data_IF_084716585971
#
_entry.id   IF_084716585971
#
_cell.length_a   1.000
_cell.length_b   1.000
_cell.length_c   1.000
_cell.angle_alpha   90.00
_cell.angle_beta   90.00
_cell.angle_gamma   90.00
#
_symmetry.space_group_name_H-M   'P 1'
#
loop_
_entity.id
_entity.type
_entity.pdbx_description
1 polymer ?
#
# COMPACT_ATOMS: atom_id res chain seq x y z
N UNK A 1 8.73 12.06 0.39
CA UNK A 1 7.60 11.45 1.52
C UNK A 1 8.12 11.05 2.36
N UNK A 2 7.41 11.31 3.72
CA UNK A 2 7.71 11.06 5.25
C UNK A 2 7.81 9.70 5.50
N UNK A 3 8.81 8.90 6.07
CA UNK A 3 8.81 7.51 6.57
C UNK A 3 7.19 6.78 6.90
N UNK A 4 6.91 6.14 6.84
CA UNK A 4 5.83 5.20 7.30
C UNK A 4 6.34 4.61 8.73
N UNK A 5 5.35 4.70 9.62
CA UNK A 5 5.79 4.96 11.37
C UNK A 5 4.98 3.54 11.69
N UNK A 6 5.24 3.45 12.70
CA UNK A 6 4.50 2.54 13.64
C UNK A 6 3.29 3.11 14.04
N UNK A 7 2.01 1.88 13.76
CA UNK A 7 0.74 2.43 13.99
C UNK A 7 0.20 3.92 13.62
N UNK A 8 0.22 4.19 12.36
CA UNK A 8 0.43 5.35 11.64
C UNK A 8 -0.99 4.96 10.57
N UNK A 9 -1.66 6.41 10.67
CA UNK A 9 -2.51 6.80 9.52
C UNK A 9 -1.29 7.84 8.23
N UNK A 10 -1.57 7.40 7.00
CA UNK A 10 -1.26 8.10 6.15
C UNK A 10 -2.30 8.54 5.21
N UNK A 11 -2.59 9.83 4.53
CA UNK A 11 -3.70 9.95 4.02
C UNK A 11 -2.91 10.73 2.94
N UNK A 12 -2.86 10.27 1.43
CA UNK A 12 -2.67 10.71 0.45
C UNK A 12 -3.82 12.07 -0.58
N UNK A 13 -3.75 12.74 -0.99
CA UNK A 13 -4.86 13.47 -1.98
C UNK A 13 -4.49 13.28 -3.02
N UNK A 14 -5.64 13.46 -4.01
CA UNK A 14 -6.04 13.05 -5.40
C UNK A 14 -4.84 13.74 -5.86
N UNK A 15 -3.85 12.94 -6.75
CA UNK A 15 -3.03 12.71 -7.16
C UNK A 15 -2.23 11.77 -8.07
N UNK A 16 -0.99 11.88 -8.32
CA UNK A 16 0.22 11.06 -9.13
C UNK A 16 1.11 10.91 -8.13
N UNK A 17 1.73 10.34 -7.77
CA UNK A 17 2.57 9.67 -7.02
C UNK A 17 3.83 8.53 -7.46
N UNK A 18 4.83 9.08 -8.27
CA UNK A 18 6.17 8.82 -8.90
C UNK A 18 6.78 8.22 -7.80
N UNK A 19 7.28 7.09 -8.01
CA UNK A 19 8.32 6.11 -7.35
C UNK A 19 7.94 4.84 -6.77
N UNK A 20 8.80 3.96 -5.98
CA UNK A 20 8.49 3.07 -5.54
C UNK A 20 8.91 3.26 -3.59
N UNK A 21 7.71 2.77 -3.30
CA UNK A 21 7.35 3.09 -1.55
C UNK A 21 7.82 1.48 -0.93
N UNK A 22 8.27 1.66 -0.16
CA UNK A 22 8.46 0.66 1.02
C UNK A 22 7.49 1.18 2.55
N UNK A 23 6.65 0.13 3.04
CA UNK A 23 6.16 0.14 4.02
C UNK A 23 6.69 -0.57 5.07
N UNK A 24 7.55 -1.04 5.80
CA UNK A 24 8.54 -1.42 6.59
C UNK A 24 7.79 -1.30 8.22
N UNK A 25 7.39 -0.27 8.46
CA UNK A 25 6.58 -0.26 9.84
C UNK A 25 5.30 -0.89 9.83
N UNK A 26 5.16 -1.85 11.04
CA UNK A 26 3.86 -2.20 11.34
C UNK A 26 2.08 -1.45 11.82
N UNK A 27 1.26 -2.53 10.99
CA UNK A 27 0.05 -1.23 11.51
C UNK A 27 -0.33 -0.13 10.87
N UNK A 28 -0.04 -0.01 9.63
CA UNK A 28 0.22 1.89 8.76
C UNK A 28 -0.94 1.45 8.08
N UNK A 29 -2.13 2.66 8.18
CA UNK A 29 -2.87 2.79 7.23
C UNK A 29 -2.59 3.93 6.11
N UNK A 30 -2.52 2.92 4.61
CA UNK A 30 -2.16 4.28 3.49
C UNK A 30 -3.66 4.36 2.68
N UNK A 31 -3.96 5.66 2.88
CA UNK A 31 -5.58 5.70 2.47
C UNK A 31 -5.17 7.03 1.21
N UNK A 32 -6.06 6.53 0.09
CA UNK A 32 -6.22 7.64 -0.61
C UNK A 32 -7.07 8.21 -1.43
N UNK A 33 -7.64 9.53 -1.58
CA UNK A 33 -9.19 9.68 -2.34
C UNK A 33 -10.23 9.13 -3.15
N UNK A 34 -9.58 7.88 -3.58
CA UNK A 34 -10.37 7.00 -4.69
C UNK A 34 -9.79 6.02 -5.73
N UNK A 35 -10.18 4.81 -6.08
CA UNK A 35 -9.35 4.04 -7.12
C UNK A 35 -9.68 5.21 -8.55
N UNK A 36 -8.33 5.20 -9.27
CA UNK A 36 -8.36 6.34 -10.28
C UNK A 36 -8.15 7.95 -9.94
N UNK A 37 -8.32 8.42 -8.84
CA UNK A 37 -7.94 9.30 -7.75
C UNK A 37 -6.79 9.54 -7.74
N UNK A 38 -6.33 8.70 -6.77
CA UNK A 38 -4.84 8.45 -5.93
C UNK A 38 -3.97 7.33 -6.53
N UNK A 39 -2.74 8.00 -7.32
CA UNK A 39 -2.33 6.87 -8.19
C UNK A 39 -1.11 6.88 -7.77
N UNK A 40 -0.05 5.56 -7.49
CA UNK A 40 1.43 5.34 -6.84
C UNK A 40 1.51 4.90 -8.61
N UNK A 41 2.40 5.47 -8.69
CA UNK A 41 3.46 5.17 -9.90
C UNK A 41 4.43 4.69 -9.95
N UNK A 42 4.63 3.20 -9.61
CA UNK A 42 5.87 2.55 -8.67
C UNK A 42 5.19 1.35 -8.44
N UNK A 43 5.96 0.21 -7.99
CA UNK A 43 5.92 -0.32 -6.96
C UNK A 43 5.59 -0.38 -5.28
N UNK A 44 5.19 -1.24 -4.70
CA UNK A 44 4.94 -1.40 -2.92
C UNK A 44 5.58 -2.25 -2.63
N UNK A 45 6.51 -2.30 -1.90
CA UNK A 45 7.07 -3.34 -0.42
C UNK A 45 6.54 -3.08 0.62
N UNK A 46 5.54 -4.08 1.23
CA UNK A 46 5.02 -4.03 2.50
C UNK A 46 6.24 -5.34 3.36
N UNK A 47 6.23 -4.83 4.56
CA UNK A 47 7.17 -5.72 5.18
C UNK A 47 6.68 -5.79 6.77
N UNK A 48 5.56 -4.72 7.16
CA UNK A 48 5.77 -4.70 8.59
C UNK A 48 3.96 -5.28 8.40
N UNK A 49 4.15 -5.94 9.03
CA UNK A 49 2.55 -6.46 9.62
C UNK A 49 1.10 -5.38 9.63
N UNK A 50 -0.19 -5.89 9.23
CA UNK A 50 -1.16 -5.57 9.78
C UNK A 50 -1.36 -3.87 9.26
N UNK A 51 -0.99 -4.27 7.83
CA UNK A 51 -0.28 -2.73 6.73
C UNK A 51 -2.05 -2.78 6.29
N UNK A 52 -2.57 -1.92 6.27
CA UNK A 52 -4.02 -1.24 5.09
C UNK A 52 -3.63 -0.48 3.53
N UNK A 53 -3.95 -0.63 2.68
CA UNK A 53 -4.30 0.24 1.85
C UNK A 53 -5.30 0.27 1.21
N UNK A 54 -6.08 1.36 1.31
CA UNK A 54 -7.58 1.05 0.66
C UNK A 54 -7.80 2.52 -0.11
N UNK A 55 -8.63 2.47 -0.93
CA UNK A 55 -9.06 4.03 -1.75
C UNK A 55 -7.82 4.68 -2.96
N UNK A 56 -7.31 3.76 -3.47
CA UNK A 56 -6.08 4.02 -4.55
C UNK A 56 -5.97 2.84 -5.47
N UNK A 57 -5.00 3.56 -6.20
CA UNK A 57 -4.39 2.80 -7.33
C UNK A 57 -3.33 2.52 -7.20
N UNK A 58 -2.68 1.54 -7.57
CA UNK A 58 -1.48 1.00 -7.55
C UNK A 58 -1.11 0.12 -9.58
N UNK A 59 -0.02 1.34 -9.73
CA UNK A 59 0.63 0.78 -11.14
C UNK A 59 1.38 -0.26 -11.59
N UNK A 60 2.09 0.06 -10.53
CA UNK A 60 3.84 -1.35 -9.94
C UNK A 60 3.05 -2.46 -9.69
N UNK A 61 3.84 -3.19 -9.10
CA UNK A 61 3.65 -4.58 -8.29
C UNK A 61 3.63 -4.63 -7.05
N UNK A 62 3.15 -5.27 -6.29
CA UNK A 62 2.64 -5.59 -4.59
C UNK A 62 3.47 -6.18 -4.39
N UNK A 63 4.60 -5.95 -3.57
CA UNK A 63 5.33 -7.69 -2.19
C UNK A 63 4.99 -7.14 -1.17
N UNK A 64 4.30 -8.26 -0.45
CA UNK A 64 3.72 -8.38 0.87
C UNK A 64 4.47 -9.75 1.60
N UNK A 65 5.38 -9.10 2.16
CA UNK A 65 6.50 -10.22 2.94
C UNK A 65 5.75 -10.02 4.49
N UNK A 66 4.83 -8.75 5.03
CA UNK A 66 4.48 -9.05 6.27
C UNK A 66 3.25 -9.62 6.13
N UNK A 67 2.77 -9.89 7.68
CA UNK A 67 1.69 -10.64 7.69
C UNK A 67 0.04 -9.92 7.61
N UNK A 68 -1.33 -10.55 7.64
CA UNK A 68 -2.42 -9.88 7.75
C UNK A 68 -2.79 -8.26 7.24
N UNK A 69 -1.83 -8.28 5.96
CA UNK A 69 -1.69 -7.11 4.87
C UNK A 69 -3.93 -6.75 4.31
N UNK A 70 -3.82 -6.10 4.21
CA UNK A 70 -5.51 -5.73 3.62
C UNK A 70 -5.69 -4.54 2.80
N UNK A 71 -5.68 -5.34 1.34
CA UNK A 71 -5.24 -4.09 0.37
C UNK A 71 -6.72 -4.41 -0.70
N UNK A 72 -8.06 -4.82 -0.29
CA UNK A 72 -9.19 -5.33 -0.88
C UNK A 72 -9.62 -3.83 -1.27
N UNK A 73 -9.42 -2.83 -0.53
CA UNK A 73 -10.41 -1.21 -1.06
C UNK A 73 -9.45 -0.12 -1.90
N UNK A 74 -8.70 -1.31 -2.74
CA UNK A 74 -7.42 -0.88 -3.51
C UNK A 74 -7.44 -1.23 -4.65
N UNK A 75 -7.51 -0.47 -5.92
CA UNK A 75 -6.81 -1.35 -7.23
C UNK A 75 -5.29 -1.26 -7.53
N UNK A 76 -5.03 -2.61 -7.87
CA UNK A 76 -3.63 -2.70 -8.48
C UNK A 76 -3.34 -3.62 -9.89
N UNK A 77 -3.05 -3.11 -10.73
CA UNK A 77 -2.88 -2.92 -11.75
C UNK A 77 -1.51 -3.88 -12.23
N UNK A 78 -0.68 -4.47 -11.74
CA UNK A 78 0.31 -5.16 -11.24
C UNK A 78 -0.18 -6.40 -10.66
N UNK A 79 1.20 -7.03 -10.51
CA UNK A 79 1.07 -8.49 -9.93
C UNK A 79 1.21 -7.81 -8.19
N UNK A 80 0.69 -8.99 -7.71
CA UNK A 80 0.64 -9.18 -6.30
C UNK A 80 1.51 -10.42 -6.01
N UNK A 81 2.74 -10.11 -5.06
CA UNK A 81 3.19 -11.64 -4.65
C UNK A 81 3.71 -11.41 -3.21
N UNK A 82 2.50 -11.95 -2.31
CA UNK A 82 2.36 -12.02 -0.95
C UNK A 82 3.26 -13.48 -0.63
N UNK A 83 4.22 -13.62 0.41
CA UNK A 83 4.70 -14.70 1.49
C UNK A 83 4.47 -14.78 2.59
N UNK A 84 3.96 -13.65 3.03
CA UNK A 84 2.96 -13.69 4.65
C UNK A 84 1.70 -14.26 4.76
N UNK A 85 1.43 -14.55 5.53
CA UNK A 85 0.11 -15.08 6.25
C UNK A 85 -1.16 -14.36 5.84
N UNK A 86 -2.46 -14.46 6.19
CA UNK A 86 -3.82 -13.56 6.29
C UNK A 86 -3.65 -12.31 4.99
N UNK A 87 -2.75 -12.36 4.45
CA UNK A 87 -2.52 -11.21 3.92
C UNK A 87 -4.65 -10.90 2.80
N UNK A 88 -4.98 -10.02 2.33
CA UNK A 88 -5.68 -9.96 1.21
C UNK A 88 -5.46 -8.81 0.17
N UNK A 89 -5.93 -8.97 -0.69
CA UNK A 89 -5.75 -7.91 -2.02
C UNK A 89 -6.88 -8.15 -3.28
#
# INVERSE_FOLDING_TARGET
>A
MGAFRNNSTVRLNAGYYSGNFSIDANSVTLIGQGVGRTLIDGDIRINGNNSVLRQLSVRGNVYINGNNADLSGSKIEGRVYSSGKGNRW
#
